data_IF_757333298321
#
_entry.id   IF_757333298321
#
_cell.length_a   1.000
_cell.length_b   1.000
_cell.length_c   1.000
_cell.angle_alpha   90.00
_cell.angle_beta   90.00
_cell.angle_gamma   90.00
#
_symmetry.space_group_name_H-M   'P 1'
#
loop_
_entity.id
_entity.type
_entity.pdbx_description
1 polymer ?
#
# COMPACT_ATOMS: atom_id res chain seq x y z
N UNK A 1 7.73 19.67 13.17
CA UNK A 1 7.69 19.06 11.75
C UNK A 1 9.21 19.65 11.06
N UNK A 2 10.18 18.55 10.26
CA UNK A 2 11.03 19.08 9.49
C UNK A 2 10.44 19.65 7.88
N UNK A 3 11.34 20.90 7.69
CA UNK A 3 10.06 21.25 6.56
C UNK A 3 10.56 20.43 5.18
N UNK A 4 11.59 19.48 5.56
CA UNK A 4 12.42 18.37 4.39
C UNK A 4 11.07 17.72 4.29
N UNK A 5 11.02 17.18 2.75
CA UNK A 5 9.81 16.17 2.30
C UNK A 5 10.17 14.77 2.22
N UNK A 6 11.49 14.86 2.43
CA UNK A 6 12.04 13.20 2.66
C UNK A 6 11.76 12.94 3.85
N UNK A 7 11.45 11.70 4.23
CA UNK A 7 11.03 10.59 5.85
C UNK A 7 12.66 10.57 6.36
N UNK A 8 12.80 10.93 7.18
CA UNK A 8 13.81 10.82 8.15
C UNK A 8 13.85 9.43 8.85
N UNK A 9 13.84 8.09 7.58
CA UNK A 9 13.92 6.61 8.50
C UNK A 9 14.88 6.35 9.10
N UNK A 10 16.13 7.14 9.55
CA UNK A 10 16.96 6.96 10.30
C UNK A 10 16.26 7.12 11.69
N UNK A 11 15.35 7.81 12.30
CA UNK A 11 14.98 8.43 13.24
C UNK A 11 13.20 7.81 13.84
N UNK A 12 12.87 7.26 12.69
CA UNK A 12 11.36 7.06 12.67
C UNK A 12 11.11 5.60 13.02
N UNK A 13 10.45 5.47 14.01
CA UNK A 13 10.25 3.90 15.17
C UNK A 13 9.08 3.59 14.66
N UNK A 14 8.51 2.20 14.84
CA UNK A 14 6.87 1.85 15.08
C UNK A 14 6.23 2.43 15.54
N UNK A 15 6.59 2.93 16.83
CA UNK A 15 5.84 3.78 17.95
C UNK A 15 5.08 5.24 17.62
N UNK A 16 6.04 5.30 16.67
CA UNK A 16 5.20 7.03 16.04
C UNK A 16 4.11 6.75 15.05
N UNK A 17 4.05 5.21 14.69
CA UNK A 17 2.70 5.45 13.60
C UNK A 17 1.91 5.31 13.89
N UNK A 18 1.08 5.01 15.23
CA UNK A 18 0.02 5.21 15.86
C UNK A 18 -0.52 6.49 16.24
N UNK A 19 0.43 7.07 16.95
CA UNK A 19 0.15 8.93 16.99
C UNK A 19 0.04 9.77 15.90
N UNK A 20 0.74 9.26 14.77
CA UNK A 20 0.73 10.22 13.79
C UNK A 20 -0.74 9.77 12.84
N UNK A 21 -1.23 8.57 12.72
CA UNK A 21 -1.96 8.20 12.10
C UNK A 21 -3.53 8.24 12.94
N UNK A 22 -3.43 8.52 13.89
CA UNK A 22 -4.69 8.84 14.70
C UNK A 22 -4.75 11.06 14.42
N UNK A 23 -3.35 11.28 14.61
CA UNK A 23 -3.40 12.74 14.09
C UNK A 23 -3.94 13.05 12.42
N UNK A 24 -2.97 12.70 11.73
CA UNK A 24 -3.87 12.56 10.55
C UNK A 24 -4.90 12.38 9.90
N UNK A 25 -5.97 11.30 10.67
CA UNK A 25 -7.20 11.09 10.73
C UNK A 25 -8.24 12.56 10.72
N UNK A 26 -7.81 12.93 12.30
CA UNK A 26 -8.05 14.03 12.86
C UNK A 26 -8.29 15.15 12.22
N UNK A 27 -6.95 15.48 11.77
CA UNK A 27 -6.56 16.59 10.58
C UNK A 27 -7.58 16.58 9.32
N UNK A 28 -7.73 15.27 9.13
CA UNK A 28 -8.84 15.19 7.61
C UNK A 28 -9.92 15.06 7.92
N UNK A 29 -10.48 14.81 9.54
CA UNK A 29 -11.99 15.19 9.83
C UNK A 29 -12.45 16.58 9.97
N UNK A 30 -11.43 17.20 10.46
CA UNK A 30 -11.63 18.55 10.60
C UNK A 30 -11.76 19.29 9.18
N UNK A 31 -10.89 19.22 7.99
CA UNK A 31 -10.67 20.04 6.91
C UNK A 31 -12.31 19.71 6.17
N UNK A 32 -12.89 17.57 6.12
CA UNK A 32 -13.83 17.22 5.66
C UNK A 32 -15.17 18.24 6.29
N UNK A 33 -14.97 18.67 7.42
CA UNK A 33 -16.18 19.37 8.40
C UNK A 33 -16.16 20.80 8.16
N UNK A 34 -14.85 21.44 7.69
CA UNK A 34 -14.97 22.84 7.34
C UNK A 34 -15.17 22.82 5.48
N UNK A 35 -15.16 22.08 4.91
CA UNK A 35 -15.37 21.90 3.22
C UNK A 35 -17.09 21.25 3.92
N UNK A 36 -17.71 20.34 4.20
CA UNK A 36 -19.02 20.24 4.32
C UNK A 36 -19.90 21.63 4.84
N UNK A 37 -19.34 22.12 6.35
CA UNK A 37 -19.68 23.17 7.08
C UNK A 37 -20.22 24.74 6.31
N UNK A 38 -19.18 24.72 5.49
CA UNK A 38 -18.98 25.92 4.16
C UNK A 38 -20.39 26.05 3.80
N UNK A 39 -20.94 27.49 4.45
CA UNK A 39 -22.09 27.72 3.79
C UNK A 39 -22.36 28.42 2.41
N UNK A 40 -21.10 29.05 2.04
CA UNK A 40 -21.49 29.60 0.40
C UNK A 40 -21.75 28.36 -0.77
N UNK A 41 -22.04 28.57 -1.92
CA UNK A 41 -22.24 27.96 -3.35
C UNK A 41 -21.20 27.15 -3.20
N UNK A 42 -20.73 25.55 -3.18
CA UNK A 42 -20.06 25.02 -3.62
C UNK A 42 -19.03 25.65 -5.25
N UNK A 43 -17.83 25.16 -5.41
CA UNK A 43 -16.91 25.29 -6.29
C UNK A 43 -15.77 24.93 -6.05
N UNK A 44 -15.02 25.12 -7.33
CA UNK A 44 -13.47 24.32 -7.22
C UNK A 44 -12.64 24.07 -5.87
N UNK A 45 -12.39 25.88 -5.62
CA UNK A 45 -11.76 26.58 -5.19
C UNK A 45 -12.39 25.99 -3.42
N UNK A 46 -13.16 26.26 -2.81
CA UNK A 46 -14.04 25.63 -1.87
C UNK A 46 -14.06 24.21 -1.47
N UNK A 47 -14.15 23.19 -2.67
CA UNK A 47 -14.65 22.04 -2.50
C UNK A 47 -13.72 20.88 -2.96
N UNK A 48 -13.19 21.14 -4.01
CA UNK A 48 -12.61 20.02 -4.92
C UNK A 48 -11.12 20.41 -4.44
N UNK A 49 -10.66 21.70 -4.83
CA UNK A 49 -9.44 21.99 -4.41
C UNK A 49 -9.06 21.60 -2.54
N UNK A 50 -9.95 21.84 -1.85
CA UNK A 50 -9.60 22.16 -0.47
C UNK A 50 -9.97 20.40 -0.30
N UNK A 51 -10.34 19.18 -0.75
CA UNK A 51 -10.38 18.11 -0.71
C UNK A 51 -9.18 17.43 -1.36
N UNK A 52 -8.87 17.78 -2.31
CA UNK A 52 -7.44 17.00 -3.08
C UNK A 52 -6.26 17.44 -1.55
N UNK A 53 -6.45 18.16 -1.23
CA UNK A 53 -5.67 18.71 -0.22
C UNK A 53 -5.63 18.26 0.97
N UNK A 54 -6.78 18.02 1.69
CA UNK A 54 -7.04 17.22 2.65
C UNK A 54 -6.52 15.96 2.92
N UNK A 55 -6.30 15.48 4.20
CA UNK A 55 -5.40 14.42 4.81
C UNK A 55 -3.88 13.93 4.25
N UNK A 56 -3.30 14.93 3.52
CA UNK A 56 -1.75 15.04 3.51
C UNK A 56 -1.24 14.50 4.32
N UNK A 57 -1.40 14.67 6.24
CA UNK A 57 -0.89 13.96 6.64
C UNK A 57 -0.73 12.31 7.34
N UNK A 58 -2.59 12.40 6.64
CA UNK A 58 -2.39 10.66 6.85
C UNK A 58 -1.67 10.16 5.52
N UNK A 59 -2.31 10.91 4.75
CA UNK A 59 -1.46 9.71 3.12
C UNK A 59 0.07 9.55 3.47
N UNK A 60 0.76 10.99 3.87
CA UNK A 60 2.64 11.28 3.69
C UNK A 60 2.81 9.83 5.04
N UNK A 61 2.30 9.37 5.85
CA UNK A 61 2.68 9.07 7.35
C UNK A 61 2.20 7.40 7.04
N UNK A 62 1.11 6.94 6.01
CA UNK A 62 0.20 5.41 5.54
C UNK A 62 1.17 5.31 4.69
N UNK A 63 1.63 5.98 3.50
CA UNK A 63 3.13 5.73 2.35
C UNK A 63 4.27 5.28 3.20
N UNK A 64 4.96 6.00 4.14
CA UNK A 64 5.99 5.62 4.88
C UNK A 64 5.65 4.12 5.37
N UNK A 65 4.32 4.05 6.28
CA UNK A 65 4.19 2.52 7.11
C UNK A 65 4.70 1.44 5.73
N UNK A 66 3.49 1.72 5.22
CA UNK A 66 3.58 0.47 4.23
C UNK A 66 4.34 0.21 3.57
N UNK A 67 5.37 1.12 2.91
CA UNK A 67 6.44 0.98 2.27
C UNK A 67 7.59 0.38 3.48
N UNK A 68 7.64 1.08 4.49
CA UNK A 68 8.93 0.15 5.29
C UNK A 68 7.99 -1.24 5.80
N UNK A 69 7.13 -1.79 6.20
CA UNK A 69 6.34 -2.94 5.74
C UNK A 69 6.54 -3.79 4.90
N UNK A 70 6.74 -3.19 3.45
CA UNK A 70 7.01 -4.06 2.42
C UNK A 70 8.30 -3.92 2.13
N UNK A 71 9.16 -3.09 2.43
CA UNK A 71 10.79 -3.17 2.21
C UNK A 71 11.50 -3.76 3.37
N UNK A 72 10.83 -3.33 4.70
CA UNK A 72 11.74 -3.97 6.10
C UNK A 72 10.74 -4.66 6.88
N UNK A 73 9.77 -5.59 6.28
CA UNK A 73 8.28 -6.16 7.75
C UNK A 73 9.66 -6.87 8.98
N UNK A 74 8.78 -6.51 9.70
CA UNK A 74 8.98 -7.38 10.88
C UNK A 74 7.79 -7.49 11.55
N UNK A 75 7.76 -8.69 12.68
CA UNK A 75 6.45 -8.97 12.89
C UNK A 75 5.71 -7.42 14.65
N UNK A 76 6.82 -6.55 14.56
CA UNK A 76 5.82 -5.53 15.02
C UNK A 76 4.64 -4.37 14.33
N UNK A 77 5.46 -4.76 13.52
CA UNK A 77 4.68 -3.67 11.58
C UNK A 77 3.79 -4.42 11.40
N UNK A 78 3.64 -5.74 11.23
CA UNK A 78 2.81 -6.78 10.67
C UNK A 78 1.69 -6.63 11.60
N UNK A 79 1.78 -6.72 13.23
CA UNK A 79 0.50 -6.01 13.97
C UNK A 79 0.30 -5.03 14.06
N UNK A 80 1.41 -4.01 13.74
CA UNK A 80 0.92 -2.42 13.78
C UNK A 80 -0.55 -2.60 12.42
N UNK A 81 0.23 -3.40 11.06
CA UNK A 81 -0.66 -2.92 10.07
C UNK A 81 -2.08 -4.15 10.18
N UNK A 82 -2.08 -4.66 11.01
CA UNK A 82 -3.29 -5.67 11.35
C UNK A 82 -4.33 -4.40 12.19
N UNK A 83 -3.63 -3.98 13.26
CA UNK A 83 -4.37 -2.73 13.95
C UNK A 83 -5.12 -1.69 12.77
N UNK A 84 -3.87 -1.09 11.91
CA UNK A 84 -4.49 -0.07 11.04
C UNK A 84 -5.01 -0.24 10.41
N UNK A 85 -5.54 -1.29 9.58
CA UNK A 85 -6.15 -1.64 7.95
C UNK A 85 -7.68 -1.15 8.44
N UNK A 86 -8.65 -1.81 9.64
CA UNK A 86 -9.74 -1.64 9.73
C UNK A 86 -10.07 -0.28 10.18
N UNK A 87 -9.21 0.96 10.98
CA UNK A 87 -9.02 1.81 11.89
C UNK A 87 -9.19 2.85 10.08
N UNK A 88 -8.20 2.39 9.27
CA UNK A 88 -7.94 3.34 7.52
C UNK A 88 -9.35 3.17 7.12
N UNK A 89 -9.38 1.80 6.80
CA UNK A 89 -10.85 1.42 5.58
C UNK A 89 -12.36 2.00 6.55
N UNK A 90 -12.32 2.27 7.91
CA UNK A 90 -13.62 2.56 8.35
C UNK A 90 -13.63 4.31 8.57
N UNK A 91 -12.71 4.73 8.19
CA UNK A 91 -11.99 6.32 7.99
C UNK A 91 -12.32 6.37 6.54
N UNK A 92 -11.90 6.03 5.43
CA UNK A 92 -12.46 6.42 4.14
C UNK A 92 -13.77 6.02 3.99
N UNK A 93 -13.86 4.95 4.57
CA UNK A 93 -15.56 5.03 3.97
C UNK A 93 -16.40 6.02 4.80
N UNK A 94 -16.02 6.57 5.78
CA UNK A 94 -16.57 7.44 6.74
C UNK A 94 -16.30 8.67 5.60
N UNK A 95 -15.33 9.55 5.24
CA UNK A 95 -14.93 10.46 3.77
C UNK A 95 -16.12 10.08 2.56
N UNK A 96 -15.43 8.43 2.11
CA UNK A 96 -16.52 8.50 0.83
C UNK A 96 -17.72 8.13 0.85
N UNK A 97 -18.28 7.91 2.05
CA UNK A 97 -20.45 7.77 1.83
C UNK A 97 -20.34 9.14 2.70
N UNK A 98 -19.71 9.77 3.13
CA UNK A 98 -20.22 11.25 3.50
C UNK A 98 -21.25 12.55 2.50
N UNK A 99 -22.21 12.14 2.60
CA UNK A 99 -23.38 12.98 1.93
C UNK A 99 -23.35 14.28 1.42
N UNK A 100 -22.97 15.02 2.84
CA UNK A 100 -23.07 16.36 2.70
C UNK A 100 -21.87 16.82 1.55
N UNK A 101 -20.55 15.67 1.39
CA UNK A 101 -19.37 16.22 1.07
C UNK A 101 -19.97 16.11 -0.84
N UNK A 102 -20.18 14.62 -0.82
CA UNK A 102 -20.98 14.32 -2.18
C UNK A 102 -21.57 15.49 -2.57
N UNK A 103 -22.65 15.28 -2.04
CA UNK A 103 -23.46 16.69 -2.87
C UNK A 103 -22.67 17.74 -2.83
N UNK A 104 -21.43 18.31 -2.40
CA UNK A 104 -21.02 19.45 -2.79
C UNK A 104 -20.26 18.76 -4.08
N UNK A 105 -19.63 17.90 -4.02
CA UNK A 105 -18.44 17.60 -5.33
C UNK A 105 -19.29 17.58 -6.30
N UNK A 106 -20.54 16.77 -6.28
CA UNK A 106 -21.38 16.51 -7.63
C UNK A 106 -22.21 17.96 -8.07
N UNK A 107 -22.10 19.18 -6.77
CA UNK A 107 -22.84 20.42 -7.59
C UNK A 107 -21.47 21.10 -8.27
N UNK A 108 -20.24 20.94 -7.81
CA UNK A 108 -19.26 21.51 -8.90
C UNK A 108 -19.34 20.49 -9.78
N UNK A 109 -18.90 19.33 -10.02
CA UNK A 109 -19.63 18.67 -11.42
C UNK A 109 -20.15 19.01 -12.16
N UNK A 110 -21.59 18.82 -12.10
CA UNK A 110 -22.83 19.24 -12.78
C UNK A 110 -22.83 20.62 -13.19
N UNK A 111 -22.07 21.61 -12.41
CA UNK A 111 -22.07 23.08 -12.57
C UNK A 111 -20.85 24.00 -12.81
N UNK A 112 -19.65 23.24 -13.84
CA UNK A 112 -18.40 23.50 -13.52
C UNK A 112 -18.34 25.24 -14.27
N UNK A 113 -17.82 25.70 -13.86
CA UNK A 113 -17.42 27.44 -14.14
C UNK A 113 -16.66 27.11 -15.73
N UNK A 114 -17.19 28.25 -16.05
CA UNK A 114 -16.37 28.39 -17.59
C UNK A 114 -14.69 28.27 -17.75
N UNK A 115 -13.98 29.37 -16.38
CA UNK A 115 -13.18 29.45 -16.62
C UNK A 115 -11.99 28.49 -15.89
N UNK A 116 -12.63 27.48 -15.79
CA UNK A 116 -11.83 26.43 -15.21
C UNK A 116 -10.89 25.42 -16.61
N UNK A 117 -10.04 25.50 -15.89
CA UNK A 117 -8.57 24.63 -16.82
C UNK A 117 -9.37 23.19 -17.52
N UNK A 118 -8.49 22.32 -18.22
CA UNK A 118 -9.00 21.06 -18.41
C UNK A 118 -8.33 20.57 -17.31
N UNK A 119 -7.63 20.64 -16.52
CA UNK A 119 -6.90 19.62 -15.44
C UNK A 119 -7.89 19.75 -14.51
N UNK A 120 -8.31 20.95 -14.20
CA UNK A 120 -9.97 21.31 -12.89
C UNK A 120 -10.29 20.42 -13.32
N UNK A 121 -11.26 20.39 -14.19
CA UNK A 121 -12.28 19.56 -14.80
C UNK A 121 -12.07 18.46 -14.84
N UNK A 122 -11.14 17.69 -14.81
CA UNK A 122 -10.74 16.24 -14.79
C UNK A 122 -10.35 15.62 -13.29
N UNK A 123 -9.55 16.64 -12.67
CA UNK A 123 -9.71 16.25 -11.47
C UNK A 123 -10.80 16.07 -10.67
N UNK A 124 -11.89 17.30 -10.74
CA UNK A 124 -13.72 17.16 -10.40
C UNK A 124 -14.14 16.41 -11.08
N UNK A 125 -13.60 15.80 -12.45
CA UNK A 125 -14.44 14.23 -12.87
C UNK A 125 -13.63 12.65 -12.26
N UNK A 126 -13.01 13.05 -11.52
CA UNK A 126 -11.93 12.06 -10.62
C UNK A 126 -12.69 11.96 -9.52
N UNK A 127 -12.36 12.75 -9.11
CA UNK A 127 -13.28 12.88 -7.78
C UNK A 127 -14.97 12.68 -7.38
N UNK A 128 -15.83 13.09 -8.67
CA UNK A 128 -16.84 12.61 -8.65
C UNK A 128 -17.39 11.25 -9.09
N UNK A 129 -16.36 10.53 -10.06
CA UNK A 129 -16.35 9.14 -9.87
C UNK A 129 -15.90 8.52 -9.09
N UNK A 130 -15.36 8.75 -8.20
CA UNK A 130 -14.29 8.04 -7.03
C UNK A 130 -15.49 7.93 -5.96
N UNK A 131 -16.07 8.76 -5.82
CA UNK A 131 -17.29 9.02 -5.16
C UNK A 131 -18.48 8.06 -5.46
N UNK A 132 -18.59 7.93 -6.40
CA UNK A 132 -19.66 7.25 -7.25
C UNK A 132 -19.29 5.51 -6.87
N UNK A 133 -18.14 4.77 -7.39
CA UNK A 133 -17.57 4.10 -7.61
C UNK A 133 -17.49 3.17 -5.72
N UNK A 134 -17.35 4.45 -4.49
CA UNK A 134 -17.40 3.97 -3.09
C UNK A 134 -18.72 3.88 -2.91
N UNK A 135 -19.53 4.20 -3.26
CA UNK A 135 -20.71 4.07 -2.89
C UNK A 135 -21.93 5.21 -2.20
N UNK A 136 -21.25 6.26 -2.62
CA UNK A 136 -21.65 7.74 -2.44
C UNK A 136 -23.20 7.83 -2.40
N UNK A 137 -23.69 6.95 -3.53
CA UNK A 137 -25.27 6.95 -4.19
C UNK A 137 -26.20 6.06 -3.59
N UNK A 138 -25.17 5.28 -2.63
CA UNK A 138 -25.85 4.31 -1.75
C UNK A 138 -27.27 4.52 -0.06
N UNK A 139 -28.11 3.58 -0.08
CA UNK A 139 -28.83 4.39 0.92
C UNK A 139 -29.20 3.21 1.56
N UNK A 140 -29.78 3.51 3.07
CA UNK A 140 -30.22 2.70 4.15
C UNK A 140 -29.46 1.45 4.24
N UNK A 141 -29.87 0.32 4.36
CA UNK A 141 -29.23 -0.83 3.99
C UNK A 141 -28.47 -1.19 2.77
N UNK A 142 -28.09 -1.06 1.62
CA UNK A 142 -27.23 -1.07 0.78
C UNK A 142 -25.96 -0.39 1.21
N UNK A 143 -25.97 0.55 1.55
CA UNK A 143 -25.00 1.36 2.08
C UNK A 143 -24.49 0.63 3.62
N UNK A 144 -24.68 0.16 4.41
CA UNK A 144 -24.31 -0.62 5.39
C UNK A 144 -23.85 -1.68 5.01
N UNK A 145 -24.09 -2.57 4.25
CA UNK A 145 -23.65 -3.72 3.19
C UNK A 145 -22.55 -3.30 2.81
N UNK A 146 -22.68 -2.42 1.84
CA UNK A 146 -21.12 -1.85 1.15
C UNK A 146 -20.30 -1.70 1.99
N UNK A 147 -20.64 -0.64 3.21
CA UNK A 147 -18.89 -0.71 4.53
C UNK A 147 -18.51 -1.81 4.64
N UNK A 148 -19.91 -3.24 5.35
CA UNK A 148 -18.87 -4.04 5.90
C UNK A 148 -18.80 -5.19 4.58
N UNK A 149 -18.97 -4.84 3.40
CA UNK A 149 -18.06 -5.47 2.16
C UNK A 149 -16.41 -4.89 1.76
N UNK A 150 -16.75 -3.88 2.30
CA UNK A 150 -15.42 -2.86 1.92
C UNK A 150 -14.34 -3.23 3.22
N UNK A 151 -14.75 -3.08 4.39
CA UNK A 151 -13.91 -3.16 5.93
C UNK A 151 -13.60 -4.64 5.88
N UNK A 152 -14.15 -5.69 4.88
CA UNK A 152 -14.06 -7.07 5.20
C UNK A 152 -12.76 -7.42 4.19
N UNK A 153 -13.04 -6.56 2.66
CA UNK A 153 -12.37 -6.65 1.81
C UNK A 153 -11.00 -6.21 1.91
N UNK A 154 -10.72 -5.43 3.25
CA UNK A 154 -9.84 -4.36 3.20
C UNK A 154 -8.66 -5.58 3.74
N UNK A 155 -9.32 -6.51 4.95
CA UNK A 155 -8.63 -7.06 6.16
C UNK A 155 -8.37 -8.58 5.47
N UNK A 156 -9.03 -9.23 4.55
CA UNK A 156 -8.92 -10.00 3.59
C UNK A 156 -7.08 -9.60 2.38
N UNK A 157 -7.47 -8.61 2.09
CA UNK A 157 -6.38 -7.85 1.24
C UNK A 157 -5.16 -7.70 1.70
N UNK A 158 -5.20 -7.19 2.93
CA UNK A 158 -3.67 -7.51 3.92
C UNK A 158 -3.36 -8.78 4.15
N UNK A 159 -4.22 -9.74 4.67
CA UNK A 159 -4.27 -11.04 5.12
C UNK A 159 -3.54 -12.07 3.95
N UNK A 160 -4.03 -11.78 2.57
CA UNK A 160 -3.27 -12.05 1.70
C UNK A 160 -1.98 -11.53 1.40
N UNK A 161 -1.75 -10.74 1.12
CA UNK A 161 -0.29 -9.77 1.05
C UNK A 161 1.03 -10.47 2.38
N UNK A 162 0.05 -10.59 3.97
CA UNK A 162 0.99 -10.94 4.38
C UNK A 162 1.63 -12.38 4.50
N UNK A 163 0.63 -13.29 3.98
CA UNK A 163 0.43 -14.73 3.84
C UNK A 163 1.74 -14.81 2.19
N UNK A 164 1.41 -14.02 1.54
CA UNK A 164 1.92 -14.10 0.19
C UNK A 164 3.50 -13.91 0.61
N UNK A 165 3.58 -12.84 1.21
CA UNK A 165 4.97 -12.61 2.22
C UNK A 165 5.94 -13.49 2.60
N UNK A 166 5.38 -14.12 3.58
CA UNK A 166 5.75 -15.08 4.83
C UNK A 166 6.24 -16.38 3.50
N UNK A 167 5.17 -16.44 2.39
CA UNK A 167 5.31 -17.64 1.60
C UNK A 167 6.34 -18.06 0.87
N UNK A 168 7.06 -16.68 0.50
CA UNK A 168 8.26 -16.30 -0.50
C UNK A 168 9.62 -15.98 0.17
N UNK A 169 9.12 -16.17 2.05
CA UNK A 169 10.09 -15.94 2.88
C UNK A 169 10.36 -17.18 2.79
N UNK A 170 9.73 -18.17 3.30
CA UNK A 170 9.90 -19.59 3.50
C UNK A 170 11.06 -20.17 2.42
N UNK A 171 11.34 -19.63 1.42
CA UNK A 171 11.79 -20.04 -0.11
C UNK A 171 13.76 -19.50 0.49
N UNK A 172 14.41 -20.54 0.66
CA UNK A 172 16.03 -20.49 0.48
C UNK A 172 16.64 -21.47 -0.03
N UNK A 173 17.65 -21.08 -0.67
CA UNK A 173 18.12 -22.60 -1.52
C UNK A 173 20.09 -22.09 -1.50
N UNK A 174 20.51 -22.82 -0.50
CA UNK A 174 22.00 -22.33 -0.33
C UNK A 174 22.64 -23.30 -1.28
N UNK A 175 23.82 -22.59 -1.96
CA UNK A 175 24.76 -23.34 -2.85
C UNK A 175 26.32 -23.46 -2.20
N UNK A 176 26.71 -24.25 -2.39
CA UNK A 176 28.13 -23.73 -1.76
C UNK A 176 29.00 -23.94 -2.68
N UNK A 177 28.59 -24.46 -4.17
CA UNK A 177 30.03 -24.51 -5.16
C UNK A 177 29.50 -23.68 -6.06
N UNK A 178 30.60 -22.33 -6.27
CA UNK A 178 30.51 -21.17 -7.02
C UNK A 178 30.43 -21.85 -8.85
N UNK A 179 30.62 -23.05 -9.52
CA UNK A 179 29.83 -23.73 -10.35
C UNK A 179 28.54 -23.59 -11.14
N UNK A 180 28.11 -24.02 -9.62
CA UNK A 180 26.54 -23.77 -9.69
C UNK A 180 25.73 -22.56 -10.31
N UNK A 181 26.62 -21.40 -10.30
CA UNK A 181 26.36 -20.01 -10.17
C UNK A 181 26.89 -19.49 -11.42
N UNK A 182 27.64 -20.11 -12.08
CA UNK A 182 28.00 -19.86 -13.47
C UNK A 182 27.41 -19.01 -14.25
N UNK A 183 27.86 -17.35 -14.82
CA UNK A 183 26.84 -16.58 -15.38
C UNK A 183 25.77 -15.61 -14.17
N UNK A 184 26.27 -15.69 -13.25
CA UNK A 184 25.45 -15.16 -12.30
C UNK A 184 26.33 -13.77 -11.96
N UNK A 185 25.93 -12.61 -12.45
CA UNK A 185 26.36 -11.03 -11.86
C UNK A 185 27.23 -11.09 -10.74
N UNK A 186 28.19 -10.56 -10.15
CA UNK A 186 28.96 -10.14 -8.85
C UNK A 186 28.23 -9.91 -7.78
N UNK A 187 27.90 -8.94 -8.49
CA UNK A 187 26.42 -8.08 -7.17
C UNK A 187 25.67 -8.58 -6.56
N UNK A 188 25.07 -10.00 -7.47
CA UNK A 188 24.08 -10.91 -7.23
C UNK A 188 24.81 -12.03 -6.26
N UNK A 189 25.83 -12.19 -6.59
CA UNK A 189 26.46 -13.41 -5.56
C UNK A 189 26.86 -12.45 -4.28
N UNK A 190 27.44 -11.46 -4.07
CA UNK A 190 27.52 -10.44 -3.17
C UNK A 190 26.29 -10.51 -2.34
N UNK A 191 25.38 -10.32 -2.82
CA UNK A 191 24.28 -10.05 -1.91
C UNK A 191 23.39 -11.58 -1.51
N UNK A 192 23.70 -12.65 -2.29
CA UNK A 192 23.52 -13.79 -1.79
C UNK A 192 24.23 -14.58 -1.10
N UNK A 193 25.49 -14.20 -0.91
CA UNK A 193 26.41 -14.35 0.04
C UNK A 193 26.20 -13.77 1.58
N UNK A 194 25.72 -12.45 1.47
CA UNK A 194 25.80 -11.58 2.75
C UNK A 194 24.06 -12.53 3.63
N UNK A 195 23.44 -12.78 2.32
CA UNK A 195 22.22 -13.91 3.12
C UNK A 195 22.76 -15.29 3.86
N UNK A 196 23.03 -15.84 2.93
CA UNK A 196 24.05 -16.71 3.28
C UNK A 196 24.55 -16.93 4.88
N UNK A 197 25.52 -15.73 5.20
CA UNK A 197 26.22 -15.08 6.06
C UNK A 197 24.78 -14.71 7.61
N UNK A 198 23.84 -14.06 6.93
CA UNK A 198 23.08 -13.79 8.24
C UNK A 198 22.14 -15.00 8.28
N UNK A 199 22.63 -16.09 7.63
CA UNK A 199 21.42 -17.61 8.07
C UNK A 199 22.54 -18.19 8.56
N UNK A 200 23.54 -17.76 8.53
CA UNK A 200 24.73 -18.99 9.70
C UNK A 200 25.46 -20.03 8.43
N UNK A 201 25.09 -19.41 7.13
CA UNK A 201 25.43 -20.48 6.29
C UNK A 201 26.75 -20.43 5.63
N UNK A 202 27.41 -21.26 5.05
CA UNK A 202 28.45 -20.81 4.31
C UNK A 202 28.19 -20.94 2.67
N UNK A 203 28.27 -20.33 1.70
CA UNK A 203 28.35 -20.19 0.18
C UNK A 203 27.41 -18.73 -0.08
N UNK A 204 26.45 -19.46 -0.79
CA UNK A 204 25.64 -18.54 -1.51
C UNK A 204 23.92 -18.97 -1.30
N UNK A 205 22.96 -17.88 -0.38
CA UNK A 205 21.55 -18.05 -0.14
C UNK A 205 20.68 -17.45 -1.55
N UNK A 206 20.38 -18.44 -2.07
CA UNK A 206 19.25 -17.77 -3.13
C UNK A 206 17.51 -17.66 -2.85
N UNK A 207 17.08 -16.54 -2.72
CA UNK A 207 15.60 -16.07 -2.24
C UNK A 207 15.34 -16.00 -3.84
N UNK A 208 13.81 -15.89 -3.37
CA UNK A 208 12.68 -15.71 -4.57
C UNK A 208 12.40 -14.06 -4.22
N UNK A 209 13.70 -13.28 -3.94
CA UNK A 209 13.28 -11.43 -4.49
C UNK A 209 13.70 -11.39 -5.19
N UNK A 210 12.86 -10.28 -6.09
CA UNK A 210 13.42 -9.78 -7.44
C UNK A 210 14.72 -9.87 -7.65
N UNK A 211 15.30 -8.94 -6.82
CA UNK A 211 17.05 -8.65 -7.17
C UNK A 211 17.69 -9.65 -7.13
N UNK A 212 17.77 -10.92 -6.43
CA UNK A 212 18.03 -11.87 -6.66
C UNK A 212 17.37 -12.90 -7.90
N UNK A 213 16.44 -13.05 -7.60
CA UNK A 213 15.57 -13.99 -8.16
C UNK A 213 15.72 -13.69 -10.20
N UNK A 214 15.38 -12.49 -10.60
CA UNK A 214 15.19 -12.35 -11.99
C UNK A 214 16.75 -12.38 -12.57
N UNK A 215 17.89 -11.56 -11.99
CA UNK A 215 19.31 -11.70 -12.31
C UNK A 215 19.64 -13.73 -12.38
N UNK A 216 19.77 -14.11 -11.70
CA UNK A 216 19.52 -15.46 -11.82
C UNK A 216 19.20 -16.23 -12.33
N UNK A 217 17.61 -16.17 -12.64
CA UNK A 217 17.08 -16.63 -14.25
C UNK A 217 17.76 -16.30 -15.26
N UNK A 218 17.66 -14.91 -15.83
CA UNK A 218 18.67 -14.28 -16.87
C UNK A 218 20.20 -14.92 -17.03
N UNK A 219 20.72 -14.94 -16.21
CA UNK A 219 22.25 -15.05 -16.58
C UNK A 219 23.30 -16.21 -16.11
N UNK A 220 22.25 -16.84 -15.19
CA UNK A 220 23.00 -18.29 -14.46
C UNK A 220 23.11 -19.32 -15.69
N UNK A 221 24.09 -19.77 -15.76
CA UNK A 221 24.33 -20.76 -17.38
C UNK A 221 23.72 -22.65 -17.06
N UNK A 222 23.41 -22.72 -15.56
CA UNK A 222 23.05 -23.61 -14.89
C UNK A 222 20.94 -23.72 -14.96
N UNK A 223 20.92 -24.62 -16.06
CA UNK A 223 19.50 -24.60 -16.35
C UNK A 223 18.67 -25.31 -15.39
N UNK A 224 19.26 -26.15 -14.36
CA UNK A 224 18.38 -27.13 -13.56
C UNK A 224 18.35 -25.98 -12.19
N UNK A 225 18.88 -25.09 -11.68
CA UNK A 225 19.12 -23.95 -11.22
C UNK A 225 17.63 -23.26 -11.91
N UNK A 226 17.92 -22.72 -12.72
CA UNK A 226 16.56 -21.46 -13.10
C UNK A 226 15.48 -22.26 -13.22
N UNK A 227 15.26 -23.76 -13.50
CA UNK A 227 14.51 -24.38 -13.25
C UNK A 227 13.32 -24.15 -11.94
N UNK A 228 14.51 -24.84 -11.08
CA UNK A 228 14.09 -24.78 -9.46
C UNK A 228 13.73 -23.56 -8.95
N UNK A 229 14.16 -22.48 -9.36
CA UNK A 229 13.73 -21.37 -8.90
C UNK A 229 12.45 -20.84 -9.49
N UNK A 230 12.64 -21.09 -10.52
CA UNK A 230 11.45 -20.47 -11.60
C UNK A 230 10.01 -21.15 -10.82
N UNK A 231 10.28 -22.71 -10.58
CA UNK A 231 8.60 -23.50 -10.08
C UNK A 231 9.01 -23.36 -8.70
N UNK A 232 9.65 -22.71 -8.18
CA UNK A 232 9.59 -22.17 -6.94
C UNK A 232 8.77 -20.83 -6.24
N UNK A 233 9.20 -20.06 -7.66
CA UNK A 233 8.64 -19.01 -7.48
C UNK A 233 6.89 -18.72 -8.09
N UNK A 234 6.41 -19.66 -9.16
CA UNK A 234 5.70 -19.58 -9.55
C UNK A 234 4.83 -20.54 -9.02
N UNK A 235 5.08 -21.09 -7.60
CA UNK A 235 4.90 -22.53 -6.95
C UNK A 235 4.43 -21.81 -5.59
N UNK A 236 4.27 -20.85 -5.38
CA UNK A 236 4.60 -19.81 -4.33
C UNK A 236 3.14 -20.05 -3.73
N UNK A 237 2.32 -19.88 -2.62
CA UNK A 237 0.77 -20.70 -2.46
C UNK A 237 0.07 -21.60 -2.52
N UNK A 238 0.81 -22.52 -3.89
CA UNK A 238 0.22 -23.18 -4.43
C UNK A 238 0.37 -24.88 -3.87
N UNK A 239 1.75 -24.85 -2.65
CA UNK A 239 2.13 -26.08 -2.02
C UNK A 239 0.99 -26.41 -1.26
N UNK A 240 1.37 -27.86 -0.88
CA UNK A 240 0.63 -28.72 0.25
C UNK A 240 0.66 -27.64 1.85
N UNK A 241 -0.44 -27.10 1.97
CA UNK A 241 0.09 -26.17 3.59
C UNK A 241 0.70 -24.85 3.73
N UNK A 242 0.69 -24.58 2.20
CA UNK A 242 0.93 -22.84 1.98
C UNK A 242 -0.28 -22.05 1.13
N UNK A 243 -1.54 -22.19 1.96
CA UNK A 243 -2.78 -21.36 1.63
C UNK A 243 -2.20 -20.20 1.76
N UNK A 244 -2.81 -19.40 0.79
CA UNK A 244 -2.62 -17.80 0.82
C UNK A 244 -3.84 -17.18 0.76
N UNK A 245 -4.72 -17.65 0.88
CA UNK A 245 -6.46 -17.51 0.59
C UNK A 245 -7.12 -17.13 1.85
#
# INVERSE_FOLDING_TARGET
MSDDPIPRFDVIKNSDFEPAIKQGIAEEDEDIRNITSCISRPTFANTIEKLDSAGELLERVTDVFYNLLNAASDEEKEQLAEKFTPILAAHQNNVMLNQDLFLRVKYVYTHPLKSLSPEKLRLTEKIYRSFRRSGAMLKGEDRKQFRKLTEEASKLTLQFQTNLLHARKKFSLNIIGKDMLDGVPETVLDTAAATARENGENGWTITLDEPVYMPVLTYCNNRELRRALYMAYHGVCLRKGEDCN
#
